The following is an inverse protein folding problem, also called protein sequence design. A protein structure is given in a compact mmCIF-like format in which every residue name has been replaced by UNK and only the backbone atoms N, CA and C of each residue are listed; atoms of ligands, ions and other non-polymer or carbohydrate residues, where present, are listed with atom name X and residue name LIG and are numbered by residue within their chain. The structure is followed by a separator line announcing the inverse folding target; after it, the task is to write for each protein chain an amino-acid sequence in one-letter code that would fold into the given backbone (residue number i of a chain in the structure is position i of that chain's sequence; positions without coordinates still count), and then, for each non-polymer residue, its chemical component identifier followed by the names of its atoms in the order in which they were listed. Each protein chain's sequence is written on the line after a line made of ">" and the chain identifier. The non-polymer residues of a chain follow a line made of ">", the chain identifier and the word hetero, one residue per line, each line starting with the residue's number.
data_IF_290601377161
#
_entry.id   IF_290601377161
#
_cell.length_a   1.000
_cell.length_b   1.000
_cell.length_c   1.000
_cell.angle_alpha   90.00
_cell.angle_beta   90.00
_cell.angle_gamma   90.00
#
_symmetry.space_group_name_H-M   'P 1'
#
loop_
_entity.id
_entity.type
_entity.pdbx_description
1 polymer ?
#
# COMPACT_ATOMS: atom_id res chain seq x y z
N UNK A 1 0.96 25.89 -1.04
CA UNK A 1 1.27 26.12 -2.29
C UNK A 1 1.53 24.36 -2.49
N UNK A 2 0.39 23.94 -2.81
CA UNK A 2 0.27 22.19 -3.45
C UNK A 2 0.99 22.45 -4.84
N UNK A 3 1.84 21.82 -5.08
CA UNK A 3 2.34 21.52 -6.37
C UNK A 3 1.75 20.69 -6.98
N UNK A 4 0.61 20.83 -8.06
CA UNK A 4 0.43 20.21 -9.06
C UNK A 4 1.16 19.79 -9.68
N UNK A 5 2.23 18.83 -9.31
CA UNK A 5 3.01 17.49 -10.51
C UNK A 5 2.26 16.65 -10.72
N UNK A 6 1.72 16.62 -12.10
CA UNK A 6 0.88 15.38 -12.79
C UNK A 6 1.96 13.84 -12.33
N UNK A 7 1.20 12.98 -12.23
CA UNK A 7 1.86 12.29 -11.65
C UNK A 7 1.52 11.18 -12.30
N UNK A 8 0.56 11.26 -13.74
CA UNK A 8 0.22 10.72 -14.37
C UNK A 8 1.25 9.42 -15.48
N UNK A 9 2.25 9.88 -15.60
CA UNK A 9 3.18 8.87 -16.12
C UNK A 9 3.76 8.35 -15.17
N UNK A 10 4.24 8.51 -13.94
CA UNK A 10 4.54 7.51 -12.41
C UNK A 10 3.24 6.65 -12.82
N UNK A 11 2.18 7.06 -12.47
CA UNK A 11 0.68 6.19 -12.12
C UNK A 11 0.50 5.16 -13.36
N UNK A 12 1.15 5.38 -14.37
CA UNK A 12 0.65 4.27 -15.76
C UNK A 12 1.52 2.75 -15.13
N UNK A 13 2.90 3.57 -14.18
CA UNK A 13 3.79 2.31 -14.35
C UNK A 13 3.93 1.74 -13.07
N UNK A 14 3.58 2.89 -12.27
CA UNK A 14 3.95 2.10 -10.48
C UNK A 14 2.63 2.41 -10.00
N UNK A 15 1.88 2.05 -8.72
CA UNK A 15 0.44 2.23 -8.14
C UNK A 15 1.03 2.62 -7.06
N UNK A 16 0.37 4.30 -6.55
CA UNK A 16 0.49 5.10 -5.86
C UNK A 16 0.19 3.97 -4.37
N UNK A 17 0.00 4.46 -3.11
CA UNK A 17 -0.49 3.43 -2.42
C UNK A 17 -2.08 3.59 -2.49
N UNK A 18 -2.31 4.69 -2.44
CA UNK A 18 -4.00 5.11 -2.85
C UNK A 18 -4.52 4.16 -3.91
N UNK A 19 -3.33 4.44 -5.24
CA UNK A 19 -3.65 3.05 -6.62
C UNK A 19 -3.90 1.23 -5.51
N UNK A 20 -2.74 1.21 -5.40
CA UNK A 20 -3.12 -0.06 -4.36
C UNK A 20 -4.00 -0.72 -3.63
N UNK A 21 -5.11 0.40 -2.95
CA UNK A 21 -5.65 0.61 -1.92
C UNK A 21 -6.77 -0.05 -2.96
N UNK A 22 -6.93 0.51 -4.10
CA UNK A 22 -8.36 0.67 -5.16
C UNK A 22 -8.11 -0.34 -5.65
N UNK A 23 -7.19 -1.12 -5.76
CA UNK A 23 -6.83 -1.87 -6.62
C UNK A 23 -6.91 -3.58 -6.01
N UNK A 24 -6.97 -3.11 -4.67
CA UNK A 24 -7.15 -4.35 -3.32
C UNK A 24 -8.66 -4.65 -3.68
N UNK A 25 -9.62 -3.62 -3.91
CA UNK A 25 -10.95 -3.35 -3.86
C UNK A 25 -11.50 -4.12 -4.87
N UNK A 26 -11.28 -3.56 -6.20
CA UNK A 26 -11.43 -3.65 -7.52
C UNK A 26 -11.03 -5.49 -7.72
N UNK A 27 -9.78 -6.06 -7.55
CA UNK A 27 -9.72 -7.54 -7.62
C UNK A 27 -10.18 -8.44 -6.62
N UNK A 28 -11.24 -7.89 -5.70
CA UNK A 28 -11.77 -8.54 -4.52
C UNK A 28 -10.71 -9.55 -3.96
N UNK A 29 -9.63 -8.46 -3.74
CA UNK A 29 -8.93 -9.38 -2.63
C UNK A 29 -9.23 -9.76 -1.16
N UNK A 30 -8.86 -10.77 -0.75
CA UNK A 30 -8.98 -11.40 0.93
C UNK A 30 -7.78 -10.69 1.52
N UNK A 31 -6.71 -10.77 0.95
CA UNK A 31 -5.85 -10.15 1.74
C UNK A 31 -4.55 -9.39 1.15
N UNK A 32 -3.96 -8.50 1.72
CA UNK A 32 -3.01 -7.49 0.40
C UNK A 32 -1.78 -7.65 1.03
N UNK A 33 -0.74 -7.45 0.61
CA UNK A 33 0.79 -7.01 1.49
C UNK A 33 1.40 -6.10 0.56
N UNK A 34 1.89 -4.78 1.07
CA UNK A 34 2.43 -3.96 0.47
C UNK A 34 3.63 -4.47 0.33
N UNK A 35 3.95 -3.97 -0.72
CA UNK A 35 6.22 -4.28 -1.30
C UNK A 35 6.57 -3.24 -1.59
N UNK A 36 7.64 -3.73 -2.32
CA UNK A 36 8.12 -2.37 -3.48
C UNK A 36 9.16 -1.14 -2.62
N UNK A 37 8.17 -0.59 -1.94
CA UNK A 37 8.99 0.14 -0.65
C UNK A 37 9.99 0.30 0.37
N UNK A 38 10.62 1.31 0.21
CA UNK A 38 11.82 0.82 0.89
C UNK A 38 13.05 0.39 1.04
N UNK A 39 12.90 -0.67 -0.12
CA UNK A 39 14.45 -1.37 -0.37
C UNK A 39 15.31 -0.99 -1.40
N UNK A 40 15.25 0.07 -1.93
CA UNK A 40 16.38 0.72 -2.77
C UNK A 40 16.76 1.55 -2.14
N UNK A 41 18.10 2.15 -2.06
CA UNK A 41 18.57 3.02 -1.90
C UNK A 41 18.09 4.53 -2.19
N UNK A 42 17.43 5.36 -1.18
CA UNK A 42 16.50 6.59 -1.93
C UNK A 42 17.26 7.61 -0.31
N UNK A 43 15.61 7.92 0.61
CA UNK A 43 16.03 8.53 1.49
C UNK A 43 14.77 8.18 2.32
N UNK A 44 15.13 8.07 3.98
CA UNK A 44 14.25 7.81 4.65
C UNK A 44 13.14 8.07 4.74
N UNK A 45 12.65 9.56 4.09
CA UNK A 45 11.25 10.22 3.94
C UNK A 45 10.65 9.23 2.77
N UNK A 46 11.33 9.13 1.79
CA UNK A 46 10.51 7.87 0.62
C UNK A 46 10.45 6.51 1.52
N UNK A 47 11.37 6.17 1.76
CA UNK A 47 11.20 4.86 2.78
C UNK A 47 9.60 5.11 3.57
N UNK A 48 9.63 5.95 4.11
CA UNK A 48 8.56 5.99 5.22
C UNK A 48 7.41 6.67 4.68
N UNK A 49 7.10 7.27 3.64
CA UNK A 49 5.85 8.23 3.28
C UNK A 49 4.44 7.04 2.28
N UNK A 50 5.01 6.14 1.81
CA UNK A 50 4.13 4.98 1.34
C UNK A 50 3.73 4.62 2.18
N UNK A 51 4.10 4.20 3.40
CA UNK A 51 3.28 3.87 4.65
C UNK A 51 2.34 4.62 5.07
N UNK A 52 2.69 6.26 5.53
CA UNK A 52 1.73 6.80 6.09
C UNK A 52 0.80 7.32 4.98
N UNK A 53 0.80 6.82 3.51
CA UNK A 53 -0.19 6.87 2.50
C UNK A 53 -1.14 6.28 2.42
N UNK A 54 -0.31 4.77 3.06
CA UNK A 54 -1.33 3.46 2.48
C UNK A 54 -2.11 3.95 3.73
N UNK A 55 -1.88 3.61 5.26
CA UNK A 55 -2.81 3.78 6.16
C UNK A 55 -3.96 5.18 5.87
N UNK A 56 -3.46 6.07 5.74
CA UNK A 56 -4.38 7.11 5.14
C UNK A 56 -5.90 6.51 3.97
N UNK A 57 -5.06 6.13 3.30
CA UNK A 57 -5.63 5.44 1.97
C UNK A 57 -6.70 4.48 2.90
N UNK A 58 -6.13 3.44 3.44
CA UNK A 58 -6.95 2.45 3.92
C UNK A 58 -8.11 3.13 4.99
N UNK A 59 -7.75 4.20 5.91
CA UNK A 59 -8.48 4.82 6.90
C UNK A 59 -10.08 5.11 6.08
N UNK A 60 -9.82 6.22 4.60
CA UNK A 60 -10.64 6.46 3.82
C UNK A 60 -11.21 5.81 3.19
N UNK A 61 -10.59 4.45 2.63
CA UNK A 61 -11.37 3.60 2.15
C UNK A 61 -12.08 2.53 2.92
N UNK A 62 -11.86 2.41 4.23
CA UNK A 62 -12.53 1.63 5.31
C UNK A 62 -11.92 0.20 5.05
N UNK A 63 -10.87 -0.37 4.51
CA UNK A 63 -10.33 -1.43 4.70
C UNK A 63 -8.91 -2.08 5.93
N UNK A 64 -9.65 -3.00 6.09
CA UNK A 64 -9.24 -3.31 7.93
C UNK A 64 -8.06 -3.98 7.70
N UNK A 65 -6.88 -3.73 8.83
CA UNK A 65 -5.75 -4.72 8.71
C UNK A 65 -5.96 -6.29 8.08
N UNK A 66 -4.44 -6.09 7.88
CA UNK A 66 -4.04 -7.62 6.69
C UNK A 66 -4.63 -8.89 7.51
N UNK A 67 -4.43 -9.01 8.55
CA UNK A 67 -4.97 -10.20 9.05
C UNK A 67 -6.38 -10.38 9.06
N UNK A 68 -7.16 -9.75 8.65
CA UNK A 68 -8.67 -9.26 8.72
C UNK A 68 -9.18 -9.89 7.01
N UNK A 69 -10.51 -10.39 7.14
CA UNK A 69 -11.04 -10.53 5.82
C UNK A 69 -11.28 -9.26 5.27
N UNK A 70 -10.47 -8.91 3.38
CA UNK A 70 -10.74 -7.74 2.95
C UNK A 70 -9.09 -6.86 3.53
N UNK A 71 -8.27 -7.57 4.05
CA UNK A 71 -7.47 -6.63 4.68
C UNK A 71 -6.28 -6.55 4.01
N UNK A 72 -5.44 -5.47 4.21
CA UNK A 72 -4.32 -4.72 3.55
C UNK A 72 -3.55 -4.48 4.20
N UNK A 73 -2.21 -4.73 4.68
CA UNK A 73 -1.29 -4.27 5.41
C UNK A 73 0.80 -4.33 4.98
N UNK A 74 1.06 -3.82 5.85
CA UNK A 74 2.71 -4.57 5.46
C UNK A 74 2.99 -5.31 6.48
N UNK A 75 4.55 -5.44 6.43
CA UNK A 75 5.26 -6.33 7.35
C UNK A 75 6.59 -5.87 6.98
N UNK A 76 7.35 -6.18 8.29
CA UNK A 76 8.90 -5.71 8.18
C UNK A 76 9.69 -6.88 7.47
N UNK A 77 10.23 -6.27 7.05
CA UNK A 77 11.49 -7.08 6.34
C UNK A 77 12.43 -8.33 6.80
N UNK A 78 11.89 -9.52 6.32
CA UNK A 78 11.92 -10.94 7.14
C UNK A 78 11.51 -11.52 7.80
N UNK A 79 10.18 -10.49 8.05
CA UNK A 79 8.71 -11.41 9.04
C UNK A 79 8.10 -11.92 7.57
N UNK A 80 7.26 -13.17 8.40
CA UNK A 80 6.84 -14.27 7.76
C UNK A 80 5.11 -13.96 8.01
N UNK A 81 4.19 -13.40 7.26
CA UNK A 81 2.65 -13.28 7.36
C UNK A 81 2.06 -14.74 7.11
N UNK A 82 1.11 -15.11 8.30
CA UNK A 82 0.58 -16.59 7.88
C UNK A 82 -1.14 -15.70 7.91
N UNK A 83 -1.40 -16.36 6.75
CA UNK A 83 -3.10 -15.57 6.56
C UNK A 83 -3.81 -17.52 6.45
N UNK A 84 -4.59 -17.58 7.06
CA UNK A 84 -5.69 -18.67 7.27
C UNK A 84 -6.48 -18.56 5.89
N UNK A 85 -6.28 -19.96 5.12
CA UNK A 85 -7.20 -19.89 4.10
C UNK A 85 -8.46 -20.95 4.53
N UNK A 86 -9.66 -20.45 4.92
CA UNK A 86 -11.04 -21.28 5.22
C UNK A 86 -12.34 -21.20 4.21
#
# INVERSE_FOLDING_TARGET
>A
MEALVSTELLDGLHASPNHAVRLHKDIRARHSLGMHFATFAGSDVEASEPVAELIAAKEREKVPDFDEDGGFGIIDVGETAVVSVA
#
